data_IF_736532548461
#
_entry.id   IF_736532548461
#
_cell.length_a   1.000
_cell.length_b   1.000
_cell.length_c   1.000
_cell.angle_alpha   90.00
_cell.angle_beta   90.00
_cell.angle_gamma   90.00
#
_symmetry.space_group_name_H-M   'P 1'
#
loop_
_entity.id
_entity.type
_entity.pdbx_description
1 polymer ?
#
# COMPACT_ATOMS: atom_id res chain seq x y z
N UNK A 1 40.78 -5.10 18.50
CA UNK A 1 39.67 -4.74 17.63
C UNK A 1 39.50 -3.26 17.31
N UNK A 2 39.77 -2.58 15.88
CA UNK A 2 40.13 -1.46 15.39
C UNK A 2 38.99 -0.49 16.47
N UNK A 3 39.52 0.70 16.40
CA UNK A 3 38.84 2.16 17.05
C UNK A 3 37.56 2.37 16.16
N UNK A 4 37.76 2.18 14.64
CA UNK A 4 36.99 2.31 13.39
C UNK A 4 35.75 1.79 13.63
N UNK A 5 36.06 0.17 14.41
CA UNK A 5 34.81 -0.70 13.84
C UNK A 5 33.85 -0.05 15.18
N UNK A 6 34.40 0.41 16.61
CA UNK A 6 33.45 0.89 17.48
C UNK A 6 32.12 1.90 16.92
N UNK A 7 33.13 2.22 15.78
CA UNK A 7 32.52 4.25 15.88
C UNK A 7 31.20 3.49 14.63
N UNK A 8 31.53 2.20 13.64
CA UNK A 8 30.06 2.07 12.87
C UNK A 8 29.29 1.07 13.91
N UNK A 9 29.27 0.46 14.81
CA UNK A 9 28.63 -0.10 15.58
C UNK A 9 27.39 0.70 16.78
N UNK A 10 28.16 2.23 16.75
CA UNK A 10 27.30 3.30 17.45
C UNK A 10 26.80 4.29 17.27
N UNK A 11 27.09 4.19 15.55
CA UNK A 11 26.25 5.15 14.63
C UNK A 11 24.71 4.53 14.15
N UNK A 12 24.03 3.58 14.73
CA UNK A 12 22.61 2.73 14.29
C UNK A 12 21.59 2.73 15.16
N UNK A 13 21.89 3.96 16.25
CA UNK A 13 20.99 4.15 16.88
C UNK A 13 20.49 5.94 16.19
N UNK A 14 19.98 5.77 15.22
CA UNK A 14 19.79 7.31 14.91
C UNK A 14 18.27 7.19 15.57
N UNK A 15 18.34 8.18 16.54
CA UNK A 15 17.05 9.06 16.63
C UNK A 15 16.41 9.28 15.32
N UNK A 16 15.63 8.77 14.94
CA UNK A 16 14.70 8.75 13.70
C UNK A 16 13.75 9.73 15.01
N UNK A 17 13.49 11.27 14.40
CA UNK A 17 12.10 12.07 14.97
C UNK A 17 10.84 11.40 15.05
N UNK A 18 10.13 11.18 15.49
CA UNK A 18 8.38 10.60 15.75
C UNK A 18 8.08 11.05 14.40
N UNK A 19 7.27 10.27 13.34
CA UNK A 19 6.62 10.67 11.80
C UNK A 19 5.35 10.96 12.25
N UNK A 20 4.44 11.61 11.74
CA UNK A 20 3.14 11.58 11.70
C UNK A 20 3.20 10.99 10.46
N UNK A 21 2.20 9.71 10.43
CA UNK A 21 1.64 8.94 9.17
C UNK A 21 0.19 8.91 9.07
N UNK A 22 -0.37 8.98 8.10
CA UNK A 22 -1.92 9.16 7.80
C UNK A 22 -1.94 7.59 7.28
N UNK A 23 -3.23 7.13 7.15
CA UNK A 23 -3.45 5.43 7.05
C UNK A 23 -4.60 6.00 6.17
N UNK A 24 -5.29 5.73 4.70
CA UNK A 24 -6.59 5.64 4.45
C UNK A 24 -6.81 3.93 4.30
N UNK A 25 -8.00 3.66 4.83
CA UNK A 25 -8.35 2.01 5.46
C UNK A 25 -7.47 1.48 6.38
N UNK A 26 -7.57 2.06 7.38
CA UNK A 26 -6.67 2.09 8.95
C UNK A 26 -7.27 1.14 9.31
N UNK A 27 -8.90 0.71 9.76
CA UNK A 27 -9.24 -0.43 9.92
C UNK A 27 -9.32 -1.37 9.06
N UNK A 28 -8.51 -1.76 7.83
CA UNK A 28 -8.64 -2.85 7.32
C UNK A 28 -7.20 -3.55 7.73
N UNK A 29 -6.84 -4.93 7.60
CA UNK A 29 -5.86 -6.11 7.92
C UNK A 29 -4.75 -4.91 7.79
N UNK A 30 -4.13 -4.63 6.44
CA UNK A 30 -2.83 -4.18 6.52
C UNK A 30 -2.47 -2.97 7.18
N UNK A 31 -3.75 -2.01 7.12
CA UNK A 31 -3.95 -0.92 8.06
C UNK A 31 -3.71 -1.05 9.59
N UNK A 32 -4.02 -2.11 9.81
CA UNK A 32 -4.06 -2.37 11.40
C UNK A 32 -2.44 -3.06 11.70
N UNK A 33 -2.53 -4.00 10.78
CA UNK A 33 -0.29 -4.09 11.02
C UNK A 33 0.47 -3.04 10.92
N UNK A 34 0.22 -2.52 9.80
CA UNK A 34 1.22 -1.49 9.11
C UNK A 34 1.08 -0.31 10.87
N UNK A 35 -0.22 0.31 11.25
CA UNK A 35 -0.15 1.01 12.61
C UNK A 35 0.09 0.47 13.91
N UNK A 36 0.07 -0.76 13.81
CA UNK A 36 0.63 -1.58 15.08
C UNK A 36 2.23 -1.21 14.77
N UNK A 37 3.19 -1.74 13.61
CA UNK A 37 4.58 -1.61 13.79
C UNK A 37 4.76 -0.01 13.68
N UNK A 38 4.40 0.41 12.97
CA UNK A 38 4.75 2.31 13.05
C UNK A 38 4.86 2.94 14.79
N UNK A 39 3.67 2.39 15.22
CA UNK A 39 3.60 2.71 16.82
C UNK A 39 4.68 2.13 17.67
N UNK A 40 4.96 0.72 17.78
CA UNK A 40 6.06 0.26 17.88
C UNK A 40 7.48 0.94 18.33
N UNK A 41 7.29 1.63 16.81
CA UNK A 41 8.54 2.36 16.55
C UNK A 41 9.44 3.63 17.33
N UNK A 42 7.73 4.37 17.94
CA UNK A 42 7.35 5.86 18.36
C UNK A 42 7.06 6.41 17.15
N UNK A 43 6.09 6.50 16.22
CA UNK A 43 5.47 7.11 15.15
C UNK A 43 3.96 7.46 15.48
N UNK A 44 3.42 8.77 14.87
CA UNK A 44 2.21 9.25 15.20
C UNK A 44 1.42 8.77 13.86
N UNK A 45 0.45 7.72 14.86
CA UNK A 45 -0.11 6.95 13.87
C UNK A 45 -1.93 7.63 13.59
N UNK A 46 -2.34 8.07 12.41
CA UNK A 46 -3.78 8.23 12.32
C UNK A 46 -4.07 8.16 11.01
N UNK A 47 -5.75 8.35 11.27
CA UNK A 47 -6.14 7.53 9.25
C UNK A 47 -7.54 7.77 9.34
N UNK A 48 -8.07 7.16 8.01
CA UNK A 48 -9.56 7.26 8.02
C UNK A 48 -9.67 6.35 8.27
N UNK A 49 -10.63 5.49 7.98
CA UNK A 49 -12.02 4.60 7.26
C UNK A 49 -13.50 5.30 7.03
N UNK A 50 -14.39 3.86 6.34
CA UNK A 50 -16.07 4.22 5.81
C UNK A 50 -16.57 3.49 7.46
N UNK A 51 -15.86 3.03 8.14
CA UNK A 51 -16.34 2.20 9.83
C UNK A 51 -15.32 2.72 10.26
N UNK A 52 -14.76 3.85 10.89
CA UNK A 52 -13.60 4.17 11.63
C UNK A 52 -14.08 5.11 12.70
N UNK A 53 -13.37 5.74 13.34
CA UNK A 53 -13.91 6.52 14.12
C UNK A 53 -13.88 7.98 13.73
N UNK A 54 -13.15 8.23 12.43
CA UNK A 54 -12.58 9.01 11.28
C UNK A 54 -13.35 8.62 10.24
N UNK A 55 -14.25 9.04 9.69
CA UNK A 55 -15.23 8.92 8.65
C UNK A 55 -14.70 9.48 7.67
N UNK A 56 -13.99 8.54 6.68
CA UNK A 56 -13.82 9.50 5.10
C UNK A 56 -14.01 8.45 3.72
N UNK A 57 -14.78 8.29 3.03
CA UNK A 57 -15.09 8.39 1.96
C UNK A 57 -14.32 8.58 0.54
N UNK A 58 -13.24 7.56 0.26
CA UNK A 58 -12.02 7.73 -0.37
C UNK A 58 -12.43 7.86 -1.56
N UNK A 59 -13.82 7.34 -1.80
CA UNK A 59 -14.60 7.56 -3.50
C UNK A 59 -15.05 8.56 -4.13
N UNK A 60 -15.08 9.61 -2.70
CA UNK A 60 -15.70 11.13 -3.09
C UNK A 60 -14.17 11.68 -2.70
N UNK A 61 -13.82 12.59 -3.79
CA UNK A 61 -13.14 13.63 -3.98
C UNK A 61 -12.80 14.96 -2.70
N UNK A 62 -14.29 15.44 -2.51
CA UNK A 62 -14.83 16.39 -1.55
C UNK A 62 -14.50 16.10 -0.22
N UNK A 63 -14.94 14.59 0.38
CA UNK A 63 -14.44 13.82 1.20
C UNK A 63 -12.89 14.00 1.72
N UNK A 64 -12.16 13.68 0.85
CA UNK A 64 -10.52 13.75 0.77
C UNK A 64 -9.83 14.94 1.18
N UNK A 65 -10.50 16.03 0.03
CA UNK A 65 -9.83 17.44 0.16
C UNK A 65 -10.58 17.98 1.61
N UNK A 66 -11.31 18.37 2.15
CA UNK A 66 -11.80 18.11 3.45
C UNK A 66 -10.89 17.34 4.62
N UNK A 67 -10.77 16.52 4.50
CA UNK A 67 -9.94 15.10 5.56
C UNK A 67 -8.52 15.62 5.18
N UNK A 68 -7.37 15.98 4.16
CA UNK A 68 -6.52 16.43 4.56
C UNK A 68 -6.34 18.33 4.80
N UNK A 69 -7.03 18.81 4.07
CA UNK A 69 -7.03 20.01 4.72
C UNK A 69 -7.03 20.13 5.97
N UNK A 70 -7.97 19.27 6.80
CA UNK A 70 -7.54 19.51 8.10
C UNK A 70 -6.87 19.16 8.87
N UNK A 71 -6.09 17.54 8.54
CA UNK A 71 -4.66 16.90 8.88
C UNK A 71 -3.79 18.09 8.53
N UNK A 72 -3.43 18.83 7.44
CA UNK A 72 -2.54 19.86 7.27
C UNK A 72 -2.22 21.31 8.36
N UNK A 73 -3.99 21.49 8.81
CA UNK A 73 -3.85 22.66 9.79
C UNK A 73 -4.08 21.73 11.41
N UNK A 74 -4.22 20.66 11.50
CA UNK A 74 -3.79 20.37 12.95
C UNK A 74 -2.40 19.48 13.40
N UNK A 75 -1.89 19.21 12.00
CA UNK A 75 -0.51 18.61 12.77
C UNK A 75 0.84 19.53 11.72
N UNK A 76 1.66 20.19 12.26
CA UNK A 76 2.89 20.67 12.17
C UNK A 76 3.34 20.09 11.05
N UNK A 77 3.40 18.74 10.85
CA UNK A 77 4.18 18.22 9.53
C UNK A 77 3.20 16.88 9.28
N UNK A 78 3.09 16.38 7.79
CA UNK A 78 2.79 14.98 7.81
C UNK A 78 3.54 14.63 7.13
N UNK A 79 4.44 13.16 7.49
CA UNK A 79 5.62 12.48 6.59
C UNK A 79 5.58 11.85 6.16
N UNK A 80 4.44 11.22 6.02
CA UNK A 80 3.81 9.68 5.66
C UNK A 80 2.25 9.98 4.81
N UNK A 81 1.83 9.02 4.01
CA UNK A 81 0.16 9.22 3.47
C UNK A 81 0.15 7.47 3.04
N UNK A 82 -0.86 6.88 3.91
CA UNK A 82 -0.86 5.15 3.13
C UNK A 82 -1.95 5.51 2.35
N UNK A 83 -2.45 4.98 1.72
CA UNK A 83 -3.61 4.60 0.92
C UNK A 83 -3.94 2.90 0.47
N UNK A 84 -4.19 2.14 1.48
CA UNK A 84 -4.52 0.69 2.11
C UNK A 84 -6.41 0.72 1.49
N UNK A 85 -7.27 0.75 0.69
CA UNK A 85 -8.22 0.73 0.17
C UNK A 85 -8.36 0.40 -1.16
N UNK A 86 -8.88 -0.70 -1.12
CA UNK A 86 -9.33 -0.72 -2.47
C UNK A 86 -10.64 -2.28 -2.10
N UNK A 87 -10.58 -3.07 -3.15
CA UNK A 87 -11.56 -4.07 -3.03
C UNK A 87 -11.38 -5.49 -3.90
N UNK A 88 -11.62 -6.72 -3.92
CA UNK A 88 -11.38 -7.73 -3.96
C UNK A 88 -12.77 -8.06 -5.55
N UNK A 89 -12.57 -7.92 -6.56
CA UNK A 89 -13.22 -8.74 -7.74
C UNK A 89 -12.67 -9.51 -8.55
N UNK A 90 -13.21 -10.98 -8.52
CA UNK A 90 -12.86 -12.19 -9.23
C UNK A 90 -14.37 -12.65 -9.64
N UNK A 91 -14.06 -11.97 -11.42
CA UNK A 91 -14.87 -12.29 -12.27
C UNK A 91 -14.59 -12.23 -13.64
N UNK A 92 -15.08 -12.90 -14.69
CA UNK A 92 -14.42 -13.27 -16.05
C UNK A 92 -15.23 -11.91 -16.52
N UNK A 93 -14.76 -11.36 -17.79
CA UNK A 93 -14.78 -9.91 -18.61
C UNK A 93 -16.14 -10.10 -19.20
N UNK A 94 -17.31 -11.24 -19.87
CA UNK A 94 -18.15 -11.61 -20.14
C UNK A 94 -19.21 -11.34 -19.51
N UNK A 95 -18.58 -12.03 -18.12
CA UNK A 95 -19.61 -11.60 -17.15
C UNK A 95 -19.63 -10.54 -16.37
N UNK A 96 -18.95 -9.40 -15.95
CA UNK A 96 -18.89 -8.42 -15.50
C UNK A 96 -19.97 -7.47 -16.52
N UNK A 97 -20.55 -7.01 -15.37
CA UNK A 97 -21.63 -6.08 -15.77
C UNK A 97 -20.67 -4.47 -15.54
N UNK A 98 -21.33 -3.56 -16.74
CA UNK A 98 -20.52 -2.33 -16.38
C UNK A 98 -20.36 -1.51 -15.04
N UNK A 99 -21.65 -2.03 -14.27
CA UNK A 99 -21.46 -1.12 -13.01
C UNK A 99 -20.70 -1.76 -12.28
N UNK A 100 -20.39 -2.78 -11.82
CA UNK A 100 -19.26 -3.87 -11.32
C UNK A 100 -17.46 -3.14 -11.70
N UNK A 101 -17.51 -3.13 -13.01
CA UNK A 101 -16.35 -2.52 -13.43
C UNK A 101 -15.89 -1.07 -12.96
N UNK A 102 -17.31 -0.48 -12.96
CA UNK A 102 -17.00 1.44 -12.47
C UNK A 102 -17.19 1.49 -11.12
N UNK A 103 -17.40 0.35 -10.46
CA UNK A 103 -17.27 0.55 -9.09
C UNK A 103 -16.06 -0.20 -8.46
N UNK A 104 -15.09 -1.36 -9.50
CA UNK A 104 -14.05 -1.31 -8.99
C UNK A 104 -12.89 -0.57 -9.63
N UNK A 105 -13.03 0.71 -10.67
CA UNK A 105 -12.18 1.42 -10.96
C UNK A 105 -12.66 2.60 -9.89
N UNK A 106 -13.17 2.46 -9.06
CA UNK A 106 -13.52 3.60 -8.39
C UNK A 106 -13.06 3.95 -7.24
N UNK A 107 -13.26 2.24 -6.79
CA UNK A 107 -12.51 2.22 -5.39
C UNK A 107 -11.21 1.45 -5.64
N UNK A 108 -10.47 1.60 -6.34
CA UNK A 108 -8.96 0.86 -6.25
C UNK A 108 -8.19 1.75 -7.50
N UNK A 109 -8.86 2.63 -8.21
CA UNK A 109 -7.50 3.62 -8.77
C UNK A 109 -8.25 5.22 -9.33
N UNK A 110 -9.37 5.53 -8.72
CA UNK A 110 -10.06 6.74 -8.61
C UNK A 110 -9.69 7.05 -7.21
N UNK A 111 -10.11 6.01 -6.22
CA UNK A 111 -9.97 6.57 -4.38
C UNK A 111 -8.05 6.99 -4.24
N UNK A 112 -7.50 6.37 -5.29
CA UNK A 112 -6.03 6.41 -5.37
C UNK A 112 -5.82 7.79 -5.85
N UNK A 113 -6.40 8.11 -7.21
CA UNK A 113 -5.71 9.42 -7.63
C UNK A 113 -6.59 10.83 -6.55
N UNK A 114 -7.77 10.51 -6.29
CA UNK A 114 -8.53 11.67 -5.33
C UNK A 114 -7.18 11.98 -3.91
N UNK A 115 -7.45 11.11 -3.34
CA UNK A 115 -6.28 10.46 -2.16
C UNK A 115 -4.88 11.06 -2.82
N UNK A 116 -4.22 10.71 -3.69
CA UNK A 116 -3.07 11.48 -4.29
C UNK A 116 -2.85 13.64 -4.61
N UNK A 117 -4.14 13.38 -5.03
CA UNK A 117 -4.68 14.72 -5.30
C UNK A 117 -4.85 15.50 -4.22
N UNK A 118 -5.84 15.27 -3.34
CA UNK A 118 -5.56 15.92 -2.21
C UNK A 118 -4.63 15.99 -0.84
N UNK A 119 -3.70 15.10 -1.05
CA UNK A 119 -2.46 15.56 -0.45
C UNK A 119 -1.53 16.34 -0.50
N UNK A 120 -0.91 16.24 -2.06
CA UNK A 120 -0.24 16.65 -2.58
C UNK A 120 0.23 18.21 -2.17
N UNK A 121 -0.75 18.89 -2.27
CA UNK A 121 -0.81 20.59 -1.96
C UNK A 121 0.06 20.51 -0.96
N UNK A 122 -0.25 19.94 0.29
CA UNK A 122 0.15 20.42 1.68
C UNK A 122 2.14 19.83 1.85
N UNK A 123 1.71 18.74 0.97
CA UNK A 123 3.15 17.98 1.28
C UNK A 123 4.20 18.86 0.61
N UNK A 124 4.06 19.50 -0.71
CA UNK A 124 4.55 20.55 -1.54
C UNK A 124 4.84 21.70 -0.78
N UNK A 125 4.00 22.34 -0.22
CA UNK A 125 4.49 23.52 0.87
C UNK A 125 4.96 23.06 2.00
N UNK A 126 5.14 21.88 2.57
CA UNK A 126 5.80 21.22 3.73
C UNK A 126 7.60 21.33 3.27
N UNK A 127 7.54 20.75 1.78
CA UNK A 127 9.17 20.72 1.63
C UNK A 127 9.38 19.42 1.31
N UNK A 128 8.11 18.41 1.05
CA UNK A 128 8.81 16.83 0.88
C UNK A 128 7.68 15.79 1.64
N UNK A 129 7.77 14.71 1.70
CA UNK A 129 6.62 13.76 1.91
C UNK A 129 6.91 11.96 1.61
N UNK A 130 6.23 11.10 1.84
CA UNK A 130 5.89 9.82 1.22
C UNK A 130 4.87 9.22 1.26
N UNK A 131 4.26 9.06 -0.19
CA UNK A 131 3.15 8.13 -0.34
C UNK A 131 3.15 6.77 -0.57
N UNK A 132 2.74 6.32 -0.04
CA UNK A 132 2.66 4.41 -0.71
C UNK A 132 1.19 4.11 -1.02
N UNK A 133 1.12 3.15 -1.58
CA UNK A 133 0.09 2.62 -2.21
C UNK A 133 0.07 1.34 -2.40
N UNK A 134 -1.25 0.57 -2.43
CA UNK A 134 -0.90 -1.25 -2.89
C UNK A 134 -1.97 -1.25 -3.95
N UNK A 135 -0.81 -2.10 -4.73
CA UNK A 135 -1.25 -2.15 -6.45
C UNK A 135 -1.72 -3.84 -5.78
N UNK A 136 -1.24 -4.34 -6.80
CA UNK A 136 -1.40 -6.28 -6.66
C UNK A 136 -0.69 -6.79 -7.90
N UNK A 137 -0.06 -8.32 -7.68
CA UNK A 137 0.07 -8.49 -8.92
C UNK A 137 -0.52 -9.15 -9.59
N UNK A 138 -1.98 -9.09 -9.77
CA UNK A 138 -2.71 -8.65 -10.86
C UNK A 138 -2.76 -8.11 -11.87
N UNK A 139 -1.92 -6.59 -11.59
CA UNK A 139 -1.89 -6.00 -12.34
C UNK A 139 -0.29 -6.09 -13.47
N UNK A 140 0.18 -7.27 -12.96
CA UNK A 140 1.95 -7.53 -13.62
C UNK A 140 1.97 -9.15 -14.33
N UNK A 141 0.81 -9.62 -13.56
CA UNK A 141 0.63 -11.24 -14.11
C UNK A 141 -0.92 -11.46 -14.59
N UNK A 142 -0.83 -12.69 -15.80
CA UNK A 142 -2.07 -12.54 -15.89
C UNK A 142 -3.00 -13.77 -15.04
N UNK A 143 -3.52 -13.44 -14.22
CA UNK A 143 -4.56 -14.06 -13.26
C UNK A 143 -5.67 -14.15 -14.05
N UNK A 144 -6.36 -15.10 -14.21
CA UNK A 144 -7.60 -15.49 -14.84
C UNK A 144 -8.64 -14.65 -13.76
N UNK A 145 -9.77 -14.44 -14.55
CA UNK A 145 -10.90 -13.48 -13.58
C UNK A 145 -10.66 -12.08 -13.28
N UNK A 146 -9.48 -11.72 -13.69
CA UNK A 146 -8.85 -10.35 -12.57
C UNK A 146 -9.20 -9.31 -13.40
N UNK A 147 -9.71 -9.18 -14.83
CA UNK A 147 -9.72 -8.48 -15.65
C UNK A 147 -9.64 -6.94 -14.93
N UNK A 148 -10.88 -6.41 -14.33
CA UNK A 148 -11.25 -5.70 -13.81
C UNK A 148 -9.96 -4.80 -12.70
N UNK A 149 -9.75 -5.40 -11.64
CA UNK A 149 -8.89 -5.66 -10.58
C UNK A 149 -7.44 -5.33 -11.29
N UNK A 150 -6.96 -5.89 -12.47
CA UNK A 150 -6.18 -6.22 -13.19
C UNK A 150 -5.91 -4.69 -14.07
N UNK A 151 -6.89 -4.00 -14.33
CA UNK A 151 -6.99 -2.82 -15.21
C UNK A 151 -6.51 -1.74 -14.03
N UNK A 152 -7.49 -1.49 -13.17
CA UNK A 152 -7.61 -0.52 -11.91
C UNK A 152 -6.32 -0.95 -11.64
N UNK A 153 -5.74 -1.75 -11.42
CA UNK A 153 -4.65 -1.58 -10.13
C UNK A 153 -2.99 -1.43 -11.01
N UNK A 154 -2.55 -1.92 -12.86
CA UNK A 154 -1.76 -1.06 -13.48
C UNK A 154 -2.54 -0.21 -13.91
N UNK A 155 -3.33 0.90 -14.24
CA UNK A 155 -3.50 2.42 -14.01
C UNK A 155 -2.88 2.58 -12.79
N UNK A 156 -3.20 2.04 -11.84
CA UNK A 156 -2.26 2.54 -10.34
C UNK A 156 -1.26 3.04 -10.45
N UNK A 157 -0.24 1.79 -10.87
CA UNK A 157 0.81 1.49 -11.09
C UNK A 157 1.62 2.87 -11.93
N UNK A 158 1.10 3.08 -13.11
CA UNK A 158 1.09 3.59 -14.25
C UNK A 158 0.75 5.08 -13.70
N UNK A 159 -0.18 5.31 -12.53
CA UNK A 159 -0.20 6.78 -11.90
C UNK A 159 1.14 7.03 -11.20
N UNK A 160 1.57 5.86 -10.45
CA UNK A 160 2.42 6.24 -9.18
C UNK A 160 3.93 6.63 -9.79
N UNK A 161 4.18 5.81 -11.11
CA UNK A 161 5.42 6.28 -12.11
C UNK A 161 5.48 7.73 -12.32
N UNK A 162 4.46 7.99 -13.21
CA UNK A 162 4.27 9.68 -13.42
C UNK A 162 4.02 10.31 -12.21
N UNK A 163 3.34 10.37 -11.16
CA UNK A 163 3.94 11.33 -10.27
C UNK A 163 4.88 11.18 -9.22
N UNK A 164 5.48 10.46 -9.06
CA UNK A 164 7.01 10.22 -9.03
C UNK A 164 7.75 10.81 -10.00
N UNK A 165 7.96 10.56 -11.40
CA UNK A 165 8.59 11.73 -12.38
C UNK A 165 8.45 13.47 -11.47
N UNK A 166 7.29 13.85 -11.41
CA UNK A 166 6.49 15.05 -11.27
C UNK A 166 7.27 15.41 -9.82
N UNK A 167 6.89 14.86 -8.88
CA UNK A 167 7.21 15.34 -7.73
C UNK A 167 8.46 14.89 -6.70
N UNK A 168 9.22 14.12 -7.35
CA UNK A 168 10.45 14.09 -6.75
C UNK A 168 11.15 15.22 -6.39
N UNK A 169 11.31 15.90 -7.74
CA UNK A 169 12.23 17.22 -7.56
C UNK A 169 11.56 18.42 -6.45
N UNK A 170 10.21 17.76 -5.74
CA UNK A 170 9.85 18.52 -4.63
C UNK A 170 10.00 17.91 -3.21
N UNK A 171 10.92 16.53 -3.13
CA UNK A 171 11.31 16.18 -2.08
C UNK A 171 10.25 14.68 -1.86
N UNK A 172 9.41 14.34 -2.62
CA UNK A 172 8.29 13.59 -2.31
C UNK A 172 8.53 12.31 -2.97
N UNK A 173 8.61 11.17 -2.11
CA UNK A 173 8.33 9.71 -2.89
C UNK A 173 7.82 9.15 -3.43
N UNK A 174 7.12 8.55 -3.76
CA UNK A 174 5.97 7.78 -4.15
C UNK A 174 6.14 6.31 -5.07
N UNK A 175 5.90 5.38 -3.87
CA UNK A 175 5.46 3.94 -4.29
C UNK A 175 4.89 3.10 -3.92
N UNK A 176 4.56 1.66 -4.66
CA UNK A 176 3.89 0.74 -4.75
C UNK A 176 3.92 -0.24 -3.59
N UNK A 177 2.85 -1.18 -3.08
CA UNK A 177 3.27 -2.73 -3.01
C UNK A 177 2.63 -3.45 -3.65
N UNK A 178 2.56 -4.76 -4.88
CA UNK A 178 1.91 -5.86 -5.19
C UNK A 178 1.79 -6.82 -4.26
N UNK A 179 1.18 -6.69 -3.90
CA UNK A 179 1.05 -8.20 -2.73
C UNK A 179 -0.17 -9.37 -3.60
N UNK A 180 0.24 -10.16 -3.82
CA UNK A 180 -0.71 -11.64 -4.12
C UNK A 180 -1.48 -11.63 -2.95
N UNK A 181 -2.77 -12.65 -2.81
CA UNK A 181 -3.30 -12.78 -1.33
C UNK A 181 -2.67 -12.79 -0.49
N UNK A 182 -3.36 -12.08 0.41
CA UNK A 182 -2.91 -11.93 2.00
C UNK A 182 -4.24 -12.15 2.60
N UNK A 183 -3.84 -12.77 4.09
CA UNK A 183 -4.71 -13.14 4.68
C UNK A 183 -5.09 -11.75 5.46
N UNK A 184 -6.38 -11.35 5.37
CA UNK A 184 -7.28 -10.55 6.02
C UNK A 184 -8.62 -10.46 6.03
N UNK A 185 -9.31 -9.75 6.47
CA UNK A 185 -10.98 -9.53 6.57
C UNK A 185 -11.47 -9.59 5.27
N UNK A 186 -10.80 -8.53 4.53
CA UNK A 186 -10.56 -8.35 3.10
C UNK A 186 -10.93 -9.80 2.14
N UNK A 187 -9.85 -10.69 2.44
CA UNK A 187 -9.48 -11.89 1.46
C UNK A 187 -10.60 -12.76 2.62
N UNK A 188 -11.37 -12.65 3.55
CA UNK A 188 -11.65 -14.31 3.98
C UNK A 188 -12.67 -14.51 2.99
N UNK A 189 -13.37 -14.53 1.76
CA UNK A 189 -14.36 -15.16 1.14
C UNK A 189 -13.32 -16.65 0.50
N UNK A 190 -12.28 -15.84 0.60
CA UNK A 190 -11.23 -17.18 -0.03
C UNK A 190 -10.44 -17.52 0.89
N UNK A 191 -10.06 -17.07 1.78
CA UNK A 191 -9.37 -18.01 3.20
C UNK A 191 -9.76 -18.56 4.23
N UNK A 192 -11.26 -17.87 4.30
CA UNK A 192 -11.56 -19.19 5.44
C UNK A 192 -12.16 -20.45 4.55
N UNK A 193 -12.24 -20.46 3.01
CA UNK A 193 -12.46 -21.80 2.77
C UNK A 193 -11.36 -22.83 2.70
N UNK A 194 -10.75 -23.89 3.04
CA UNK A 194 -9.58 -24.65 3.20
C UNK A 194 -9.20 -24.98 1.93
N UNK A 195 -10.24 -25.79 1.28
CA UNK A 195 -9.63 -25.62 -0.30
C UNK A 195 -9.55 -24.84 -1.03
N UNK A 196 -9.63 -23.71 -1.28
CA UNK A 196 -9.87 -22.44 -1.79
C UNK A 196 -8.18 -21.91 -1.30
N UNK A 197 -8.04 -21.56 -0.18
CA UNK A 197 -6.98 -21.61 0.44
C UNK A 197 -5.57 -22.32 0.32
N UNK A 198 -5.62 -23.82 0.53
CA UNK A 198 -4.83 -24.34 0.31
C UNK A 198 -4.87 -24.88 -1.38
N UNK A 199 -5.29 -24.25 -2.41
CA UNK A 199 -5.11 -24.17 -3.70
C UNK A 199 -4.48 -22.88 -3.88
N UNK A 200 -4.67 -21.99 -3.65
CA UNK A 200 -3.80 -20.57 -3.48
C UNK A 200 -2.95 -20.81 -3.09
N UNK A 201 -2.17 -21.28 -2.06
CA UNK A 201 -0.99 -21.26 -1.22
C UNK A 201 -0.20 -22.59 -2.27
N UNK A 202 -0.84 -23.49 -2.80
CA UNK A 202 0.19 -24.07 -3.99
C UNK A 202 0.90 -23.38 -5.28
N UNK A 203 -0.20 -22.52 -5.16
CA UNK A 203 0.30 -21.56 -6.25
C UNK A 203 1.74 -20.43 -5.94
N UNK A 204 1.96 -20.40 -4.83
CA UNK A 204 2.98 -19.70 -4.27
C UNK A 204 4.20 -20.82 -4.42
N UNK A 205 5.52 -20.84 -4.87
CA UNK A 205 6.58 -21.19 -4.72
C UNK A 205 7.14 -21.16 -2.98
N UNK A 206 6.46 -20.23 -1.98
CA UNK A 206 7.47 -20.10 -0.87
C UNK A 206 6.30 -21.20 0.32
N UNK A 207 4.78 -21.76 -1.15
CA UNK A 207 3.67 -22.78 -0.21
C UNK A 207 3.26 -21.86 0.96
N UNK A 208 2.87 -20.44 1.12
CA UNK A 208 2.37 -19.86 1.53
C UNK A 208 1.37 -18.76 0.90
N UNK A 209 0.34 -18.30 1.26
CA UNK A 209 -0.05 -17.20 1.14
C UNK A 209 0.54 -15.89 2.05
N UNK A 210 0.55 -15.03 1.78
CA UNK A 210 1.08 -13.34 2.73
C UNK A 210 0.25 -13.34 3.78
N UNK A 211 0.94 -12.60 4.68
CA UNK A 211 0.12 -12.00 6.02
C UNK A 211 0.02 -10.95 5.94
N UNK A 212 -0.75 -10.61 6.70
CA UNK A 212 -1.29 -8.91 6.52
C UNK A 212 0.74 -8.05 7.18
N UNK A 213 0.82 -8.86 8.09
CA UNK A 213 1.92 -8.30 8.45
C UNK A 213 3.32 -8.52 7.88
N UNK A 214 3.99 -9.44 7.36
CA UNK A 214 4.77 -8.89 5.79
C UNK A 214 4.57 -7.87 5.02
N UNK A 215 3.62 -8.15 4.51
CA UNK A 215 2.78 -7.03 3.43
C UNK A 215 3.13 -5.09 4.00
N UNK A 216 2.98 -5.21 5.59
CA UNK A 216 2.87 -4.20 6.45
C UNK A 216 4.88 -4.02 6.87
N UNK A 217 5.32 -4.99 6.81
CA UNK A 217 7.13 -4.86 7.14
C UNK A 217 7.78 -4.06 5.81
N UNK A 218 7.24 -4.91 4.41
CA UNK A 218 7.33 -3.89 3.57
C UNK A 218 7.14 -2.37 3.42
N UNK A 219 6.22 -2.27 3.83
CA UNK A 219 5.21 -0.72 3.91
C UNK A 219 6.03 0.10 4.94
N UNK A 220 6.39 -0.47 6.29
CA UNK A 220 7.35 0.37 7.24
C UNK A 220 8.56 0.44 6.90
N UNK A 221 9.17 -0.38 6.07
CA UNK A 221 10.70 0.17 5.20
C UNK A 221 10.24 1.03 4.44
N UNK A 222 9.74 0.92 3.37
CA UNK A 222 9.40 1.81 2.49
C UNK A 222 9.11 3.73 2.92
N UNK A 223 8.80 3.71 3.91
CA UNK A 223 8.24 4.99 4.77
C UNK A 223 9.47 5.03 5.66
N UNK A 224 10.32 4.63 5.91
CA UNK A 224 11.70 4.92 6.41
C UNK A 224 12.35 5.77 5.87
N UNK A 225 13.62 5.77 6.38
CA UNK A 225 14.68 6.91 5.59
C UNK A 225 15.74 5.75 4.87
N UNK A 226 15.65 4.98 5.26
CA UNK A 226 16.60 3.62 4.65
C UNK A 226 15.89 3.60 3.41
N UNK A 227 15.30 4.12 3.05
CA UNK A 227 14.54 3.74 1.88
C UNK A 227 13.95 5.15 0.92
N UNK A 228 14.92 6.07 1.50
CA UNK A 228 15.39 7.34 0.77
C UNK A 228 15.29 7.45 -0.43
N UNK A 229 16.49 6.91 -1.04
CA UNK A 229 16.54 6.44 -2.78
C UNK A 229 15.33 6.16 -3.77
N UNK A 230 14.47 5.42 -2.58
CA UNK A 230 13.40 4.78 -3.31
C UNK A 230 12.17 5.51 -3.88
N UNK A 231 12.05 5.90 -4.80
CA UNK A 231 10.97 6.47 -5.51
C UNK A 231 9.98 5.93 -7.22
N UNK A 232 8.86 5.64 -7.55
CA UNK A 232 8.31 5.37 -8.59
C UNK A 232 8.50 4.35 -9.28
N UNK A 233 8.84 2.87 -7.87
CA UNK A 233 8.98 1.59 -7.74
C UNK A 233 7.56 0.97 -7.30
N UNK A 234 7.31 -0.27 -7.63
CA UNK A 234 6.29 -1.24 -7.12
C UNK A 234 7.35 -2.60 -6.88
N UNK A 235 7.01 -2.67 -5.44
CA UNK A 235 7.69 -4.38 -4.75
C UNK A 235 6.58 -5.35 -4.45
N UNK A 236 6.90 -6.49 -5.16
CA UNK A 236 6.24 -7.33 -4.96
C UNK A 236 6.34 -8.03 -3.79
N UNK A 237 5.15 -8.50 -3.17
CA UNK A 237 5.66 -9.38 -2.34
C UNK A 237 4.27 -10.82 -2.06
N UNK A 238 4.95 -11.62 -2.89
CA UNK A 238 3.96 -12.61 -3.68
C UNK A 238 4.52 -14.24 -3.16
N UNK A 239 5.39 -14.36 -2.14
CA UNK A 239 5.80 -15.49 -2.57
C UNK A 239 6.61 -16.48 -3.62
N UNK A 240 6.66 -15.50 -4.61
CA UNK A 240 7.21 -16.11 -5.94
C UNK A 240 6.47 -16.54 -7.14
N UNK A 241 5.02 -16.20 -6.48
CA UNK A 241 3.69 -16.42 -7.65
C UNK A 241 4.03 -15.84 -9.09
N UNK A 242 4.53 -14.67 -9.00
CA UNK A 242 4.29 -13.55 -10.67
C UNK A 242 6.09 -13.85 -11.25
N UNK A 243 6.95 -14.40 -10.29
CA UNK A 243 8.14 -14.15 -10.87
C UNK A 243 9.29 -15.80 -10.93
N UNK A 244 8.61 -16.76 -10.09
CA UNK A 244 9.59 -18.05 -10.42
C UNK A 244 9.00 -18.86 -11.19
N UNK A 245 9.28 -20.40 -11.25
CA UNK A 245 8.53 -21.39 -11.99
C UNK A 245 9.53 -22.31 -11.32
N UNK A 246 9.13 -22.79 -10.09
CA UNK A 246 9.72 -23.88 -9.10
C UNK A 246 9.76 -25.09 -10.14
N UNK A 247 10.71 -26.10 -9.59
CA UNK A 247 11.07 -27.68 -10.33
C UNK A 247 10.18 -28.16 -9.84
N UNK A 248 8.83 -29.07 -10.72
CA UNK A 248 7.96 -30.12 -9.92
C UNK A 248 8.29 -30.74 -8.95
N UNK A 249 7.88 -30.99 -7.79
CA UNK A 249 8.04 -32.14 -6.67
C UNK A 249 7.93 -33.56 -7.77
N UNK A 250 9.50 -33.98 -7.65
CA UNK A 250 9.27 -35.92 -7.95
C UNK A 250 8.47 -36.48 -7.20
#
# INVERSE_FOLDING_TARGET
MDCAQQRYLCMSISNSSSKTVIIGGITGGIGIALSGLLESRGDTVTGFSRSGSIRCDATNSEDLDTYFKDCFTNHEKIDAYVHSIGSIYLKAAHLTPATDWLEVQNQNLNSAFYALRAVLPGMIKQGGGRLLFFSSVAAQSGLANHEAIAAAKGGLEAMIRSAAASYAPRGIRINAIAPSLTDTPLSSAITSNPQARAFTEKMHPLGSINSAHEVASMAAWLLSDDASQVTGQVFVVDGGLSSIIPKPKA
#
